data_IF_781619050502
#
_entry.id   IF_781619050502
#
_cell.length_a   1.000
_cell.length_b   1.000
_cell.length_c   1.000
_cell.angle_alpha   90.00
_cell.angle_beta   90.00
_cell.angle_gamma   90.00
#
_symmetry.space_group_name_H-M   'P 1'
#
loop_
_entity.id
_entity.type
_entity.pdbx_description
1 polymer ?
#
# COMPACT_ATOMS: atom_id res chain seq x y z
N UNK A 1 -24.60 -13.56 24.40
CA UNK A 1 -24.47 -12.29 23.25
C UNK A 1 -25.49 -11.98 22.33
N UNK A 2 -25.31 -10.44 22.29
CA UNK A 2 -26.24 -10.12 21.55
C UNK A 2 -26.14 -10.90 19.90
N UNK A 3 -26.97 -10.67 18.87
CA UNK A 3 -27.15 -11.54 17.78
C UNK A 3 -26.44 -10.33 16.82
N UNK A 4 -26.71 -8.68 17.05
CA UNK A 4 -26.38 -7.94 16.53
C UNK A 4 -24.99 -8.13 16.86
N UNK A 5 -24.27 -8.32 17.61
CA UNK A 5 -23.10 -7.84 18.38
C UNK A 5 -21.78 -9.51 17.99
N UNK A 6 -22.40 -10.43 17.46
CA UNK A 6 -21.80 -11.48 16.37
C UNK A 6 -21.25 -11.02 15.35
N UNK A 7 -22.60 -10.28 14.71
CA UNK A 7 -22.59 -10.16 13.25
C UNK A 7 -21.62 -8.74 13.11
N UNK A 8 -21.58 -8.01 14.13
CA UNK A 8 -20.50 -6.93 13.56
C UNK A 8 -18.90 -7.23 14.16
N UNK A 9 -19.01 -8.42 15.23
CA UNK A 9 -17.27 -8.85 14.85
C UNK A 9 -17.04 -9.54 14.22
N UNK A 10 -17.87 -10.59 13.26
CA UNK A 10 -17.66 -11.52 12.19
C UNK A 10 -17.03 -10.19 11.02
N UNK A 11 -18.16 -9.02 10.85
CA UNK A 11 -17.77 -8.18 9.79
C UNK A 11 -16.40 -7.77 9.99
N UNK A 12 -16.21 -7.26 11.43
CA UNK A 12 -15.03 -6.18 11.67
C UNK A 12 -13.85 -7.65 11.07
N UNK A 13 -13.82 -8.45 11.74
CA UNK A 13 -12.55 -9.37 11.67
C UNK A 13 -12.33 -9.99 9.86
N UNK A 14 -13.33 -9.98 8.94
CA UNK A 14 -13.48 -9.85 7.43
C UNK A 14 -12.63 -8.84 7.07
N UNK A 15 -12.89 -7.75 7.68
CA UNK A 15 -12.60 -6.59 7.30
C UNK A 15 -10.70 -6.85 7.46
N UNK A 16 -10.71 -6.61 8.55
CA UNK A 16 -9.10 -6.50 9.30
C UNK A 16 -8.21 -7.80 8.76
N UNK A 17 -8.72 -8.63 8.69
CA UNK A 17 -7.94 -10.12 8.00
C UNK A 17 -7.76 -9.86 6.63
N UNK A 18 -8.48 -9.41 6.26
CA UNK A 18 -8.49 -8.76 4.53
C UNK A 18 -7.17 -8.08 4.08
N UNK A 19 -7.31 -6.61 4.79
CA UNK A 19 -6.49 -5.71 4.82
C UNK A 19 -5.41 -5.79 5.52
N UNK A 20 -5.13 -6.80 6.43
CA UNK A 20 -4.09 -7.39 6.44
C UNK A 20 -2.89 -8.59 5.96
N UNK A 21 -3.67 -9.08 5.31
CA UNK A 21 -3.32 -10.11 4.08
C UNK A 21 -2.82 -9.35 2.79
N UNK A 22 -3.35 -8.32 2.55
CA UNK A 22 -3.38 -7.71 1.86
C UNK A 22 -2.28 -6.40 1.70
N UNK A 23 -2.43 -6.12 2.84
CA UNK A 23 -1.26 -4.96 2.90
C UNK A 23 0.54 -4.96 3.74
N UNK A 24 -0.39 -6.21 4.76
CA UNK A 24 1.31 -6.84 5.35
C UNK A 24 1.75 -8.02 4.63
N UNK A 25 0.85 -8.92 4.78
CA UNK A 25 1.95 -10.17 4.05
C UNK A 25 1.77 -10.71 2.75
N UNK A 26 1.06 -9.61 1.44
CA UNK A 26 0.98 -9.51 0.44
C UNK A 26 2.56 -9.38 -0.13
N UNK A 27 3.61 -8.57 0.22
CA UNK A 27 4.56 -8.24 -0.40
C UNK A 27 5.37 -9.05 0.00
N UNK A 28 5.60 -10.00 0.88
CA UNK A 28 6.73 -11.31 1.53
C UNK A 28 6.00 -12.55 0.60
N UNK A 29 4.83 -12.61 0.09
CA UNK A 29 4.02 -13.83 -0.49
C UNK A 29 4.60 -14.40 -1.72
N UNK A 30 5.69 -15.07 -1.41
CA UNK A 30 6.08 -16.30 -3.00
C UNK A 30 6.43 -17.31 -2.74
N UNK A 31 6.43 -18.24 -3.66
CA UNK A 31 6.26 -19.71 -3.64
C UNK A 31 7.30 -20.24 -4.26
N UNK A 32 7.98 -19.68 -5.48
CA UNK A 32 9.55 -20.14 -5.98
C UNK A 32 9.71 -18.48 -5.97
N UNK A 33 10.54 -17.79 -4.65
CA UNK A 33 11.25 -16.86 -5.07
C UNK A 33 10.79 -16.06 -6.27
N UNK A 34 11.55 -14.68 -6.69
CA UNK A 34 11.51 -13.83 -7.24
C UNK A 34 10.86 -14.56 -8.74
N UNK A 35 11.59 -16.22 -9.38
CA UNK A 35 10.69 -16.77 -10.23
C UNK A 35 9.58 -16.40 -10.83
N UNK A 36 8.65 -16.98 -9.85
CA UNK A 36 7.40 -16.69 -10.48
C UNK A 36 6.29 -16.13 -9.00
N UNK A 37 6.82 -15.16 -8.94
CA UNK A 37 6.48 -14.05 -7.85
C UNK A 37 5.28 -13.19 -8.65
N UNK A 38 5.00 -13.02 -9.49
CA UNK A 38 4.16 -12.01 -10.36
C UNK A 38 2.80 -13.17 -10.20
N UNK A 39 3.07 -14.33 -10.69
CA UNK A 39 1.84 -15.07 -11.19
C UNK A 39 1.59 -15.86 -8.88
N UNK A 40 2.46 -16.25 -8.63
CA UNK A 40 2.28 -16.49 -6.65
C UNK A 40 1.09 -15.12 -6.30
N UNK A 41 1.82 -14.11 -6.34
CA UNK A 41 0.97 -12.97 -6.39
C UNK A 41 -0.49 -12.73 -6.54
N UNK A 42 -0.79 -12.85 -7.75
CA UNK A 42 -1.82 -12.73 -8.84
C UNK A 42 -2.87 -13.64 -8.19
N UNK A 43 -2.73 -15.49 -8.45
CA UNK A 43 -3.21 -16.45 -7.44
C UNK A 43 -4.03 -16.00 -6.02
N UNK A 44 -2.81 -15.58 -5.47
CA UNK A 44 -2.83 -15.14 -3.96
C UNK A 44 -4.19 -13.96 -3.71
N UNK A 45 -3.93 -13.13 -4.37
CA UNK A 45 -4.89 -11.88 -4.29
C UNK A 45 -6.28 -12.27 -5.37
N UNK A 46 -6.61 -12.91 -6.32
CA UNK A 46 -7.31 -13.46 -6.44
C UNK A 46 -8.02 -14.15 -5.41
N UNK A 47 -7.57 -15.33 -5.00
CA UNK A 47 -8.00 -15.91 -3.56
C UNK A 47 -8.57 -15.09 -2.92
N UNK A 48 -7.88 -14.15 -2.05
CA UNK A 48 -8.17 -13.17 -1.10
C UNK A 48 -9.39 -12.46 -1.73
N UNK A 49 -9.64 -12.01 -3.01
CA UNK A 49 -10.60 -11.10 -2.55
C UNK A 49 -12.01 -12.06 -2.98
N UNK A 50 -11.72 -13.42 -3.36
CA UNK A 50 -12.74 -14.39 -3.24
C UNK A 50 -13.11 -14.41 -2.33
N UNK A 51 -12.84 -15.30 -1.00
CA UNK A 51 -12.66 -15.58 -0.33
C UNK A 51 -13.53 -14.44 1.05
N UNK A 52 -13.03 -13.11 0.60
CA UNK A 52 -13.16 -11.98 2.11
C UNK A 52 -14.70 -11.76 1.30
N UNK A 53 -14.79 -12.03 0.18
CA UNK A 53 -16.44 -11.22 -0.51
C UNK A 53 -17.19 -12.44 -0.18
N UNK A 54 -17.02 -13.80 -0.36
CA UNK A 54 -17.79 -14.88 0.29
C UNK A 54 -17.86 -14.99 1.64
N UNK A 55 -17.24 -14.72 2.32
CA UNK A 55 -17.34 -14.32 3.78
C UNK A 55 -17.97 -13.69 4.30
N UNK A 56 -18.04 -12.40 3.78
CA UNK A 56 -18.96 -11.31 3.92
C UNK A 56 -19.94 -11.36 3.67
N UNK A 57 -20.89 -12.26 1.82
CA UNK A 57 -22.05 -12.81 1.70
C UNK A 57 -22.35 -13.67 2.78
N UNK A 58 -21.83 -14.68 3.09
CA UNK A 58 -21.73 -15.99 4.18
C UNK A 58 -22.57 -14.77 5.62
N UNK A 59 -22.12 -13.93 5.87
CA UNK A 59 -22.50 -13.18 7.25
C UNK A 59 -23.46 -12.52 7.26
N UNK A 60 -23.47 -11.72 5.83
CA UNK A 60 -25.04 -11.12 5.48
C UNK A 60 -26.31 -11.91 5.48
N UNK A 61 -26.11 -13.26 4.89
CA UNK A 61 -27.17 -14.44 4.81
C UNK A 61 -27.58 -15.06 6.40
N UNK A 62 -26.63 -15.33 6.92
CA UNK A 62 -26.58 -16.45 8.01
C UNK A 62 -27.37 -14.93 9.13
N UNK A 63 -26.81 -13.91 9.00
CA UNK A 63 -27.35 -13.06 10.29
C UNK A 63 -29.32 -12.57 9.79
N UNK A 64 -29.47 -12.19 8.39
CA UNK A 64 -30.73 -12.16 7.95
C UNK A 64 -31.81 -13.68 8.37
N UNK A 65 -31.14 -14.82 8.30
CA UNK A 65 -31.78 -15.95 8.59
C UNK A 65 -32.27 -15.90 9.76
N UNK A 66 -30.78 -15.40 10.94
CA UNK A 66 -31.15 -15.57 12.23
C UNK A 66 -32.25 -14.52 12.77
N UNK A 67 -32.30 -13.34 12.38
CA UNK A 67 -33.30 -12.58 12.21
C UNK A 67 -34.67 -13.07 11.84
N UNK A 68 -34.59 -13.06 10.79
CA UNK A 68 -36.46 -13.58 10.33
C UNK A 68 -36.79 -14.71 11.16
N UNK A 69 -35.62 -16.09 11.60
CA UNK A 69 -36.07 -16.94 12.85
C UNK A 69 -36.89 -16.31 13.95
N UNK A 70 -36.73 -15.30 14.50
CA UNK A 70 -37.17 -14.99 15.99
C UNK A 70 -38.77 -14.41 15.38
N UNK A 71 -39.13 -13.79 14.69
CA UNK A 71 -40.14 -13.50 14.56
C UNK A 71 -41.26 -14.90 15.21
N UNK A 72 -42.12 -14.23 16.53
CA UNK A 72 -43.38 -15.05 16.84
C UNK A 72 -44.31 -15.22 16.02
N UNK A 73 -44.65 -15.96 14.55
CA UNK A 73 -45.58 -16.68 14.05
C UNK A 73 -44.44 -17.50 12.07
N UNK A 74 -43.25 -17.25 12.28
CA UNK A 74 -42.15 -17.93 11.21
C UNK A 74 -42.95 -19.29 10.89
N UNK A 75 -44.20 -19.77 11.21
CA UNK A 75 -44.42 -20.98 10.02
C UNK A 75 -45.61 -20.13 9.65
N UNK A 76 -45.13 -19.69 8.30
CA UNK A 76 -45.46 -19.49 7.10
C UNK A 76 -45.00 -19.76 5.92
N UNK A 77 -44.74 -21.09 5.14
CA UNK A 77 -43.96 -21.20 3.82
C UNK A 77 -43.21 -19.86 3.42
N UNK A 78 -41.72 -20.69 3.15
CA UNK A 78 -40.99 -19.51 2.77
C UNK A 78 -41.29 -19.57 0.94
N UNK A 79 -41.55 -18.51 0.92
CA UNK A 79 -42.21 -18.16 -0.08
C UNK A 79 -40.64 -17.30 -0.66
N UNK A 80 -39.66 -18.00 -0.79
CA UNK A 80 -38.04 -17.51 -1.53
C UNK A 80 -38.51 -16.29 -2.29
N UNK A 81 -38.90 -16.79 -3.42
CA UNK A 81 -39.55 -15.88 -4.55
C UNK A 81 -40.06 -14.66 -4.48
N UNK A 82 -40.86 -14.24 -3.50
CA UNK A 82 -41.64 -13.24 -3.34
C UNK A 82 -40.63 -12.40 -2.51
N UNK A 83 -39.53 -12.60 -1.37
CA UNK A 83 -38.83 -11.86 -0.70
C UNK A 83 -37.29 -11.89 -1.22
N UNK A 84 -37.16 -12.23 -2.72
CA UNK A 84 -36.55 -11.87 -3.21
C UNK A 84 -36.80 -10.49 -3.76
N UNK A 85 -37.22 -9.59 -3.54
CA UNK A 85 -37.87 -8.46 -4.09
C UNK A 85 -36.35 -7.81 -3.48
N UNK A 86 -36.48 -6.71 -4.83
CA UNK A 86 -35.20 -6.11 -4.78
C UNK A 86 -34.48 -5.32 -3.60
N UNK A 87 -35.27 -5.33 -2.59
CA UNK A 87 -34.85 -4.38 -1.50
C UNK A 87 -33.70 -5.24 -0.76
N UNK A 88 -33.39 -6.15 -0.98
CA UNK A 88 -32.07 -7.04 -0.45
C UNK A 88 -31.00 -5.98 -0.48
N UNK A 89 -30.69 -4.63 -1.31
CA UNK A 89 -30.00 -4.02 -1.52
C UNK A 89 -29.60 -3.07 -0.52
N UNK A 90 -31.33 -2.23 0.12
CA UNK A 90 -31.40 -1.09 0.82
C UNK A 90 -30.82 -0.77 1.91
N UNK A 91 -29.96 -1.24 2.57
CA UNK A 91 -29.49 -1.39 3.76
C UNK A 91 -28.18 -1.20 4.35
N UNK A 92 -27.55 -0.99 3.46
CA UNK A 92 -26.14 -1.25 3.18
C UNK A 92 -25.87 0.08 3.23
N UNK A 93 -24.63 0.69 4.59
CA UNK A 93 -24.64 1.95 4.98
C UNK A 93 -24.24 2.92 4.01
N UNK A 94 -23.49 2.54 2.70
CA UNK A 94 -22.79 3.00 1.70
C UNK A 94 -22.84 2.63 0.11
N UNK A 95 -24.27 2.80 -0.46
CA UNK A 95 -24.81 2.58 -1.82
C UNK A 95 -23.74 2.85 -2.82
N UNK A 96 -22.99 4.31 -2.88
CA UNK A 96 -21.84 4.22 -3.67
C UNK A 96 -20.93 3.61 -4.19
N UNK A 97 -20.28 2.90 -3.12
CA UNK A 97 -19.32 1.78 -3.42
C UNK A 97 -19.89 0.67 -3.96
N UNK A 98 -20.90 -0.24 -3.41
CA UNK A 98 -21.36 -0.97 -4.35
C UNK A 98 -21.75 -1.04 -5.73
N UNK A 99 -21.88 0.01 -5.87
CA UNK A 99 -22.33 0.44 -7.71
C UNK A 99 -21.22 1.20 -8.32
N UNK A 100 -20.17 0.78 -7.75
CA UNK A 100 -18.87 1.27 -8.67
C UNK A 100 -18.44 -0.02 -8.70
N UNK A 101 -18.21 -1.17 -7.72
CA UNK A 101 -17.69 -2.25 -7.77
C UNK A 101 -18.81 -3.28 -8.66
N UNK A 102 -19.92 -3.07 -9.02
CA UNK A 102 -20.83 -2.97 -10.06
C UNK A 102 -20.19 -2.74 -11.27
N UNK A 103 -20.28 -1.44 -11.49
CA UNK A 103 -19.51 -0.85 -13.10
C UNK A 103 -18.19 -1.69 -13.35
N UNK A 104 -17.78 -1.38 -12.53
CA UNK A 104 -16.12 -2.35 -12.60
C UNK A 104 -16.78 -3.53 -13.00
N UNK A 105 -16.76 -4.40 -12.52
CA UNK A 105 -17.32 -5.76 -12.70
C UNK A 105 -17.83 -5.70 -14.47
N UNK A 106 -19.15 -5.16 -14.77
CA UNK A 106 -19.89 -4.96 -16.12
C UNK A 106 -19.18 -3.99 -17.11
N UNK A 107 -17.86 -2.82 -16.52
CA UNK A 107 -17.29 -3.02 -17.95
C UNK A 107 -16.11 -4.08 -18.18
N UNK A 108 -15.52 -4.82 -16.83
CA UNK A 108 -14.37 -5.41 -17.61
C UNK A 108 -15.07 -6.81 -18.37
N UNK A 109 -16.52 -7.13 -18.21
CA UNK A 109 -17.13 -8.08 -18.66
C UNK A 109 -17.54 -7.37 -20.04
N UNK A 110 -17.88 -6.75 -20.23
CA UNK A 110 -18.26 -5.72 -21.35
C UNK A 110 -16.85 -5.99 -22.28
N UNK A 111 -15.90 -5.20 -22.22
CA UNK A 111 -14.18 -4.95 -22.33
C UNK A 111 -14.35 -6.82 -22.82
N UNK A 112 -14.05 -7.38 -22.33
CA UNK A 112 -14.06 -8.88 -22.71
C UNK A 112 -14.47 -9.56 -23.62
N UNK A 113 -16.06 -8.82 -23.67
CA UNK A 113 -17.06 -9.71 -25.21
C UNK A 113 -16.76 -9.14 -25.89
N UNK A 114 -16.20 -7.47 -26.10
CA UNK A 114 -15.73 -7.10 -27.13
C UNK A 114 -14.56 -7.10 -27.70
N UNK A 115 -13.51 -7.63 -27.11
CA UNK A 115 -12.51 -7.69 -27.27
C UNK A 115 -11.94 -8.86 -28.46
N UNK A 116 -11.58 -8.75 -29.54
CA UNK A 116 -10.75 -10.03 -30.29
C UNK A 116 -10.00 -11.06 -29.43
N UNK A 117 -8.97 -10.79 -28.51
CA UNK A 117 -7.97 -11.51 -27.86
C UNK A 117 -8.67 -12.04 -26.52
N UNK A 118 -9.42 -13.04 -26.98
CA UNK A 118 -10.19 -13.52 -25.70
C UNK A 118 -9.55 -13.57 -24.49
N UNK A 119 -8.49 -15.03 -25.03
CA UNK A 119 -7.40 -15.22 -23.89
C UNK A 119 -6.75 -14.17 -22.87
N UNK A 120 -6.74 -13.12 -23.89
CA UNK A 120 -5.41 -12.28 -23.09
C UNK A 120 -6.43 -10.66 -22.20
N UNK A 121 -7.14 -11.08 -23.03
CA UNK A 121 -8.54 -10.16 -22.08
C UNK A 121 -8.82 -10.69 -21.06
N UNK A 122 -9.22 -11.87 -20.82
CA UNK A 122 -9.48 -13.00 -19.48
C UNK A 122 -8.36 -12.73 -18.60
N UNK A 123 -7.29 -13.10 -19.09
CA UNK A 123 -6.41 -13.83 -18.08
C UNK A 123 -5.31 -12.22 -17.57
N UNK A 124 -5.38 -11.80 -18.78
CA UNK A 124 -4.28 -10.50 -18.76
C UNK A 124 -2.91 -10.91 -19.49
N UNK A 125 -2.09 -10.05 -20.31
CA UNK A 125 -1.00 -10.34 -20.85
C UNK A 125 -0.03 -10.64 -20.58
N UNK A 126 0.65 -11.75 -20.96
CA UNK A 126 2.39 -12.00 -20.66
C UNK A 126 2.64 -12.99 -18.80
N UNK A 127 3.39 -11.89 -18.32
CA UNK A 127 3.14 -12.10 -17.00
C UNK A 127 2.40 -11.09 -16.31
N UNK A 128 2.14 -10.11 -16.86
CA UNK A 128 0.97 -9.00 -15.82
C UNK A 128 -0.15 -9.90 -15.03
N UNK A 129 -0.86 -10.80 -16.10
CA UNK A 129 -2.02 -11.24 -15.58
C UNK A 129 -3.11 -10.00 -14.75
N UNK A 130 -3.17 -9.12 -15.98
CA UNK A 130 -4.09 -7.98 -15.72
C UNK A 130 -5.35 -8.30 -16.61
N UNK A 131 -6.44 -9.20 -16.42
CA UNK A 131 -7.49 -9.06 -17.20
C UNK A 131 -8.69 -9.40 -16.62
N UNK A 132 -9.42 -10.03 -17.11
CA UNK A 132 -11.10 -9.84 -16.43
C UNK A 132 -11.20 -10.13 -14.96
N UNK A 133 -10.33 -11.21 -14.56
CA UNK A 133 -10.64 -11.89 -13.88
C UNK A 133 -9.68 -11.29 -12.31
N UNK A 134 -8.61 -10.47 -12.64
CA UNK A 134 -7.88 -9.58 -12.11
C UNK A 134 -8.94 -8.18 -11.53
N UNK A 135 -9.86 -7.37 -12.56
CA UNK A 135 -10.15 -6.32 -12.41
C UNK A 135 -11.97 -6.67 -11.46
N UNK A 136 -12.29 -7.78 -11.86
CA UNK A 136 -13.56 -8.50 -10.89
C UNK A 136 -12.68 -8.35 -9.74
N UNK A 137 -11.93 -9.54 -9.10
CA UNK A 137 -11.09 -9.34 -7.93
C UNK A 137 -11.01 -8.31 -7.31
N UNK A 138 -10.65 -7.23 -7.85
CA UNK A 138 -10.40 -5.70 -7.18
C UNK A 138 -11.48 -5.17 -7.07
N UNK A 139 -12.48 -5.63 -7.82
CA UNK A 139 -14.07 -5.18 -7.70
C UNK A 139 -14.53 -5.65 -6.08
N UNK A 140 -14.12 -7.02 -6.27
CA UNK A 140 -14.93 -7.62 -4.92
C UNK A 140 -13.95 -7.33 -3.44
N UNK A 141 -12.77 -7.48 -3.91
CA UNK A 141 -11.54 -6.58 -2.83
C UNK A 141 -12.22 -5.29 -2.20
N UNK A 142 -12.36 -4.64 -3.00
CA UNK A 142 -12.86 -2.82 -2.65
C UNK A 142 -13.98 -2.95 -1.98
N UNK A 143 -15.27 -4.11 -2.51
CA UNK A 143 -16.56 -4.12 -1.76
C UNK A 143 -16.50 -4.82 -0.31
N UNK A 144 -16.02 -6.04 -0.41
CA UNK A 144 -14.97 -6.37 1.15
C UNK A 144 -14.44 -5.54 2.25
N UNK A 145 -13.74 -4.59 1.45
CA UNK A 145 -13.14 -3.38 2.45
C UNK A 145 -14.04 -2.53 2.36
N UNK A 146 -14.97 -2.12 1.88
CA UNK A 146 -15.61 -0.61 1.93
C UNK A 146 -16.97 -1.57 2.88
N UNK A 147 -17.50 -2.24 2.87
CA UNK A 147 -18.25 -2.84 3.74
C UNK A 147 -17.58 -3.46 5.64
N UNK A 148 -17.16 -4.17 5.16
CA UNK A 148 -15.96 -4.49 6.45
C UNK A 148 -15.08 -3.91 7.16
N UNK A 149 -14.57 -3.43 6.77
CA UNK A 149 -13.30 -2.79 6.98
C UNK A 149 -13.44 -1.93 8.19
N UNK A 150 -13.06 -1.90 9.45
CA UNK A 150 -12.95 -0.24 10.33
C UNK A 150 -11.30 -0.21 10.51
N UNK A 151 -11.06 1.25 9.89
CA UNK A 151 -9.59 2.10 10.51
C UNK A 151 -9.33 1.88 11.67
N UNK A 152 -8.09 1.19 12.32
CA UNK A 152 -7.76 0.83 13.49
C UNK A 152 -6.08 1.78 13.18
N UNK A 153 -5.72 2.52 14.08
CA UNK A 153 -4.05 3.25 13.89
C UNK A 153 -3.18 1.74 14.11
N UNK A 154 -3.70 1.00 15.01
CA UNK A 154 -2.42 -0.41 14.42
C UNK A 154 -2.29 -0.76 13.71
N UNK A 155 -3.26 -0.81 12.45
CA UNK A 155 -2.59 -1.37 11.17
C UNK A 155 -1.93 -0.30 10.54
N UNK A 156 -2.34 0.78 10.76
CA UNK A 156 -0.72 2.11 9.64
C UNK A 156 0.61 1.22 10.49
N UNK A 157 0.53 0.92 11.58
CA UNK A 157 1.83 0.86 12.19
C UNK A 157 2.48 -0.91 11.74
N UNK A 158 1.73 -1.57 11.49
CA UNK A 158 1.55 -3.05 11.07
C UNK A 158 1.76 -2.78 9.38
N UNK A 159 1.65 -2.07 8.59
CA UNK A 159 1.67 -1.63 7.48
C UNK A 159 2.79 -1.01 7.03
N UNK A 160 3.41 0.10 7.80
CA UNK A 160 4.69 0.63 8.05
C UNK A 160 5.69 -0.52 8.34
N UNK A 161 5.87 -1.33 8.94
CA UNK A 161 6.74 -2.28 9.76
C UNK A 161 6.88 -3.26 8.91
N UNK A 162 5.91 -3.64 8.05
CA UNK A 162 6.13 -4.40 6.68
C UNK A 162 6.75 -3.72 5.47
N UNK A 163 6.84 -2.88 5.31
CA UNK A 163 7.11 -1.58 4.30
C UNK A 163 8.39 -1.76 4.57
N UNK A 164 9.01 -1.31 5.69
CA UNK A 164 10.31 -0.86 6.36
C UNK A 164 10.69 -2.03 5.75
N UNK A 165 10.48 -3.37 6.23
CA UNK A 165 10.76 -4.56 5.97
C UNK A 165 11.24 -5.15 3.75
N UNK A 166 10.49 -4.76 3.74
CA UNK A 166 10.63 -4.92 1.84
C UNK A 166 11.79 -3.82 1.93
N UNK A 167 11.87 -2.70 2.02
CA UNK A 167 12.92 -1.95 2.18
C UNK A 167 14.48 -1.83 2.19
N UNK A 168 14.33 -2.77 3.60
CA UNK A 168 16.04 -3.50 4.20
C UNK A 168 15.96 -4.19 2.73
N UNK A 169 15.52 -5.33 2.55
CA UNK A 169 15.68 -6.03 1.48
C UNK A 169 15.83 -5.45 0.50
N UNK A 170 15.26 -4.04 0.00
CA UNK A 170 15.57 -4.07 -1.32
C UNK A 170 16.98 -2.81 -1.22
N UNK A 171 17.16 -2.46 0.10
CA UNK A 171 18.80 -1.86 0.22
C UNK A 171 19.99 -3.13 0.20
N UNK A 172 20.02 -4.18 0.82
CA UNK A 172 20.76 -5.37 0.58
C UNK A 172 20.59 -5.69 -0.77
N UNK A 173 19.58 -5.69 -1.27
CA UNK A 173 19.86 -5.84 -2.92
C UNK A 173 20.45 -4.71 -3.83
N UNK A 174 20.29 -3.19 -3.54
CA UNK A 174 21.17 -2.78 -3.97
C UNK A 174 22.78 -2.39 -3.62
N UNK A 175 23.17 -3.10 -2.75
CA UNK A 175 24.07 -3.47 -2.64
C UNK A 175 25.19 -4.83 -2.71
N UNK A 176 23.93 -5.77 -4.00
CA UNK A 176 24.72 -6.70 -4.77
C UNK A 176 24.53 -8.20 -3.89
N UNK A 177 23.73 -7.57 -2.54
CA UNK A 177 24.08 -8.97 -1.32
C UNK A 177 22.43 -9.24 -1.46
N UNK A 178 22.08 -10.59 -1.74
CA UNK A 178 20.91 -11.33 -1.96
C UNK A 178 20.77 -12.03 -0.18
N UNK A 179 20.33 -11.62 0.37
CA UNK A 179 20.23 -11.78 2.12
C UNK A 179 19.28 -13.15 1.88
N UNK A 180 18.31 -13.23 1.19
CA UNK A 180 16.97 -14.17 1.21
C UNK A 180 17.55 -15.11 -0.07
N UNK A 181 18.13 -14.96 -1.04
CA UNK A 181 18.77 -15.91 -1.78
C UNK A 181 17.85 -15.95 -2.89
N UNK A 182 16.97 -14.65 -2.93
CA UNK A 182 15.81 -14.01 -4.11
C UNK A 182 15.98 -14.56 -5.72
N UNK A 183 17.28 -14.13 -6.28
CA UNK A 183 17.43 -14.01 -7.48
C UNK A 183 18.20 -15.42 -7.70
N UNK A 184 18.06 -16.57 -7.39
CA UNK A 184 18.73 -17.83 -7.33
C UNK A 184 17.92 -18.20 -8.85
N UNK A 185 18.47 -18.90 -9.96
CA UNK A 185 17.94 -18.84 -11.11
C UNK A 185 16.98 -17.54 -12.49
N UNK A 186 17.45 -16.79 -11.77
CA UNK A 186 16.97 -15.53 -12.61
C UNK A 186 18.06 -15.47 -13.73
N UNK A 187 17.34 -15.15 -15.04
CA UNK A 187 18.55 -14.94 -16.08
C UNK A 187 19.07 -13.40 -15.42
N UNK A 188 20.13 -12.95 -15.90
CA UNK A 188 20.71 -11.71 -15.85
C UNK A 188 20.01 -10.17 -16.02
N UNK A 189 19.31 -10.62 -17.22
CA UNK A 189 18.37 -9.28 -17.58
C UNK A 189 17.13 -9.39 -16.44
N UNK A 190 16.79 -10.29 -15.53
CA UNK A 190 15.65 -10.30 -14.79
C UNK A 190 16.66 -9.44 -13.61
N UNK A 191 17.56 -10.28 -12.92
CA UNK A 191 18.32 -9.50 -12.28
C UNK A 191 18.75 -8.19 -12.20
N UNK A 192 18.64 -7.16 -13.62
CA UNK A 192 19.24 -5.58 -13.46
C UNK A 192 17.45 -5.49 -13.25
N UNK A 193 16.19 -5.97 -13.12
CA UNK A 193 15.27 -5.10 -12.81
C UNK A 193 14.23 -5.89 -11.86
N UNK A 194 14.83 -6.67 -11.09
CA UNK A 194 14.03 -6.98 -9.80
C UNK A 194 14.85 -6.42 -8.92
N UNK A 195 14.02 -6.04 -7.90
CA UNK A 195 14.17 -5.38 -6.53
C UNK A 195 13.32 -5.70 -5.34
N UNK A 196 14.17 -6.54 -3.90
CA UNK A 196 13.13 -6.55 -2.80
C UNK A 196 12.41 -7.89 -2.73
N UNK A 197 11.37 -8.32 -2.00
CA UNK A 197 10.96 -9.14 -2.36
C UNK A 197 9.77 -8.84 -3.23
N UNK A 198 9.68 -7.60 -4.01
CA UNK A 198 8.75 -7.33 -4.68
C UNK A 198 9.08 -7.65 -6.23
N UNK A 199 10.23 -7.98 -6.31
CA UNK A 199 10.72 -8.19 -7.64
C UNK A 199 10.74 -6.89 -8.76
N UNK A 200 9.51 -6.97 -9.48
CA UNK A 200 10.01 -5.87 -10.62
C UNK A 200 10.04 -4.35 -9.50
N UNK A 201 11.10 -3.48 -10.61
CA UNK A 201 11.10 -2.18 -9.89
C UNK A 201 9.95 -1.26 -9.76
N UNK A 202 9.12 -1.49 -10.71
CA UNK A 202 7.90 -0.52 -11.47
C UNK A 202 7.12 -0.75 -9.65
N UNK A 203 6.89 -1.84 -10.03
CA UNK A 203 5.94 -2.71 -8.54
C UNK A 203 6.37 -2.43 -7.56
N UNK A 204 7.92 -2.45 -7.09
CA UNK A 204 8.41 -2.11 -6.17
C UNK A 204 8.24 -0.57 -5.93
N UNK A 205 8.80 0.67 -6.88
CA UNK A 205 8.28 2.15 -6.34
C UNK A 205 6.86 2.11 -6.20
N UNK A 206 6.09 1.80 -6.97
CA UNK A 206 4.68 1.95 -6.94
C UNK A 206 4.00 1.35 -5.35
N UNK A 207 4.27 0.43 -4.70
CA UNK A 207 4.80 0.17 -3.46
C UNK A 207 4.84 1.21 -2.54
N UNK A 208 6.30 1.34 -2.61
CA UNK A 208 7.06 2.34 -1.74
C UNK A 208 6.24 3.44 -1.71
N UNK A 209 6.08 4.31 -2.79
CA UNK A 209 5.19 5.10 -2.98
C UNK A 209 3.89 5.50 -2.26
N UNK A 210 3.06 4.41 -2.42
CA UNK A 210 1.71 4.45 -1.12
C UNK A 210 1.83 4.24 -0.23
N UNK A 211 3.05 3.42 0.19
CA UNK A 211 3.99 3.30 1.69
C UNK A 211 4.27 4.41 2.28
N UNK A 212 5.07 4.91 1.63
CA UNK A 212 5.54 6.30 1.97
C UNK A 212 4.79 7.37 2.19
N UNK A 213 3.21 7.33 1.08
CA UNK A 213 2.51 8.54 1.44
C UNK A 213 1.47 8.24 2.77
N UNK A 214 1.77 6.88 3.20
CA UNK A 214 0.73 6.51 4.62
C UNK A 214 2.42 6.86 5.55
N UNK A 215 2.85 6.48 5.32
CA UNK A 215 4.50 6.76 6.71
C UNK A 215 3.97 8.78 6.85
N UNK A 216 4.52 9.64 5.45
CA UNK A 216 4.33 10.31 6.08
C UNK A 216 2.60 11.69 6.04
N UNK A 217 2.25 11.14 6.09
CA UNK A 217 0.61 11.24 6.85
C UNK A 217 0.48 10.78 8.16
N UNK A 218 0.88 9.49 8.52
CA UNK A 218 0.94 9.29 10.06
C UNK A 218 1.63 10.21 10.71
N UNK A 219 2.78 10.50 10.27
CA UNK A 219 4.12 11.48 10.64
C UNK A 219 3.48 12.00 11.36
N UNK A 220 2.98 13.52 10.76
CA UNK A 220 1.65 14.56 10.40
C UNK A 220 0.97 14.54 11.93
N UNK A 221 0.12 13.31 11.90
CA UNK A 221 -0.90 13.17 12.94
C UNK A 221 -0.44 12.35 14.26
N UNK A 222 0.96 11.83 14.36
CA UNK A 222 1.57 11.43 15.38
C UNK A 222 1.47 12.35 16.50
N UNK A 223 0.73 11.84 17.64
CA UNK A 223 0.52 12.23 18.92
C UNK A 223 1.63 12.56 20.30
N UNK A 224 1.91 11.59 20.18
CA UNK A 224 2.89 10.80 20.75
C UNK A 224 4.73 10.66 20.49
N UNK A 225 5.72 10.82 21.11
CA UNK A 225 7.14 10.73 20.86
C UNK A 225 7.24 9.37 19.73
N UNK A 226 6.85 8.53 21.11
CA UNK A 226 7.15 7.14 19.98
C UNK A 226 6.62 6.39 18.73
N UNK A 227 5.72 7.20 18.75
CA UNK A 227 4.55 7.09 17.17
C UNK A 227 5.45 7.85 16.34
N UNK A 228 5.89 9.60 16.72
CA UNK A 228 6.35 10.30 15.93
C UNK A 228 7.80 9.54 15.31
N UNK A 229 8.37 9.07 16.26
CA UNK A 229 9.90 8.67 15.83
C UNK A 229 9.55 7.28 15.23
N UNK A 230 8.88 6.14 15.10
CA UNK A 230 8.02 5.02 14.58
C UNK A 230 7.74 5.62 12.90
N UNK A 231 7.20 6.28 12.89
CA UNK A 231 6.51 7.39 11.54
C UNK A 231 8.15 7.67 10.88
N UNK A 232 8.61 8.39 11.14
CA UNK A 232 9.48 8.85 11.03
C UNK A 232 10.30 8.04 10.04
N UNK A 233 11.23 6.63 11.06
CA UNK A 233 11.64 5.86 10.22
C UNK A 233 11.12 5.39 9.81
N UNK A 234 9.67 5.03 9.26
CA UNK A 234 8.99 4.87 7.82
C UNK A 234 9.10 5.64 7.05
N UNK A 235 9.08 6.99 6.73
CA UNK A 235 9.32 7.98 5.94
C UNK A 235 10.66 7.88 5.36
N UNK A 236 12.09 7.88 6.80
CA UNK A 236 13.16 7.54 5.98
C UNK A 236 13.68 6.48 4.99
N UNK A 237 12.98 5.33 5.68
CA UNK A 237 12.99 4.11 5.19
C UNK A 237 12.40 3.98 3.17
N UNK A 238 10.69 4.34 3.55
CA UNK A 238 10.67 4.93 2.46
C UNK A 238 11.32 5.27 1.48
N UNK A 239 11.97 6.93 1.74
CA UNK A 239 12.65 7.73 0.70
C UNK A 239 14.14 7.38 0.37
N UNK A 240 14.49 6.23 0.70
CA UNK A 240 16.04 5.81 0.46
C UNK A 240 15.25 4.71 -0.66
N UNK A 241 14.33 3.52 -0.29
CA UNK A 241 13.75 2.67 -1.06
C UNK A 241 13.42 3.54 -2.57
N UNK A 242 12.79 4.72 -2.95
CA UNK A 242 12.69 5.34 -3.70
C UNK A 242 13.50 5.54 -4.41
N UNK A 243 14.42 6.47 -4.08
CA UNK A 243 16.17 6.95 -4.37
C UNK A 243 16.79 5.56 -4.61
N UNK A 244 16.85 4.41 -4.28
CA UNK A 244 17.48 3.34 -4.81
C UNK A 244 16.82 2.31 -6.15
N UNK A 245 15.52 2.59 -5.80
CA UNK A 245 14.54 2.15 -6.78
C UNK A 245 14.81 2.38 -8.45
N UNK A 246 15.40 3.58 -8.42
CA UNK A 246 15.81 4.64 -9.64
C UNK A 246 14.46 4.89 -10.89
N UNK A 247 14.06 5.02 -10.25
CA UNK A 247 12.46 5.15 -10.67
C UNK A 247 11.58 6.31 -11.18
N UNK A 248 11.55 6.59 -12.24
CA UNK A 248 10.96 8.13 -12.51
C UNK A 248 9.49 8.42 -11.85
N UNK A 249 8.91 7.36 -11.81
CA UNK A 249 7.75 7.40 -11.81
C UNK A 249 7.26 7.13 -10.59
N UNK A 250 8.87 6.53 -9.32
CA UNK A 250 8.55 6.41 -7.78
C UNK A 250 8.94 8.12 -7.07
N UNK A 251 9.85 8.69 -8.28
CA UNK A 251 10.05 10.00 -7.73
C UNK A 251 9.09 11.13 -7.63
N UNK A 252 7.96 10.84 -7.87
CA UNK A 252 6.67 11.64 -8.27
C UNK A 252 5.75 10.84 -6.62
N UNK A 253 6.09 10.13 -6.26
CA UNK A 253 5.63 9.77 -4.78
C UNK A 253 6.34 10.78 -3.53
N UNK A 254 7.51 11.05 -4.02
CA UNK A 254 8.00 11.66 -3.02
C UNK A 254 7.54 13.50 -3.28
N UNK A 255 7.22 13.97 -4.50
CA UNK A 255 7.48 15.27 -5.11
C UNK A 255 5.99 15.63 -4.79
N UNK A 256 4.87 15.13 -4.83
CA UNK A 256 3.82 15.09 -4.90
C UNK A 256 3.39 15.78 -3.29
N UNK A 257 3.60 14.84 -2.57
CA UNK A 257 3.33 15.01 -0.87
C UNK A 257 4.03 16.15 -0.46
N UNK A 258 5.29 16.50 -0.88
CA UNK A 258 5.61 17.61 -0.56
C UNK A 258 5.22 18.75 -1.20
N UNK A 259 5.22 19.13 -2.13
CA UNK A 259 4.12 20.40 -2.40
C UNK A 259 3.05 20.67 -1.56
N UNK A 260 2.28 19.40 -1.75
CA UNK A 260 0.92 19.46 -1.37
C UNK A 260 1.47 20.12 0.39
N UNK A 261 2.07 19.46 1.15
CA UNK A 261 2.00 19.81 2.53
C UNK A 261 2.86 20.92 3.10
N UNK A 262 3.41 21.55 1.76
CA UNK A 262 3.88 22.66 2.14
C UNK A 262 2.54 23.41 2.94
N UNK A 263 1.88 24.14 1.63
CA UNK A 263 0.82 24.69 2.26
C UNK A 263 -0.16 24.62 3.41
N UNK A 264 -0.20 22.83 3.59
CA UNK A 264 -0.60 22.80 5.01
C UNK A 264 0.20 23.02 6.08
N UNK A 265 1.56 22.66 5.90
CA UNK A 265 2.29 22.58 7.22
C UNK A 265 2.94 24.25 7.81
N UNK A 266 2.87 25.32 6.69
CA UNK A 266 2.87 26.78 7.05
C UNK A 266 1.68 27.43 8.15
N UNK A 267 0.55 26.21 8.12
CA UNK A 267 -0.56 26.74 9.20
C UNK A 267 0.02 26.63 11.08
N UNK A 268 0.62 25.86 10.90
CA UNK A 268 1.20 25.79 12.29
C UNK A 268 2.35 25.60 12.18
N UNK A 269 3.09 26.21 13.45
CA UNK A 269 4.55 26.19 13.72
C UNK A 269 5.13 24.61 14.12
N UNK A 270 4.18 23.65 14.74
CA UNK A 270 4.17 22.20 14.41
C UNK A 270 4.40 21.75 13.48
N UNK A 271 3.76 21.97 12.50
CA UNK A 271 3.69 21.51 10.97
C UNK A 271 4.71 21.67 10.63
N UNK A 272 5.08 22.94 10.40
CA UNK A 272 6.36 23.55 9.25
C UNK A 272 7.50 22.80 9.78
N UNK A 273 7.58 22.66 11.21
CA UNK A 273 8.96 21.69 11.69
C UNK A 273 9.00 20.50 10.87
N UNK A 274 8.06 19.73 11.23
CA UNK A 274 7.23 18.38 10.36
C UNK A 274 7.77 17.93 8.54
N UNK A 275 7.54 19.31 8.47
CA UNK A 275 7.94 19.73 7.04
C UNK A 275 9.48 19.94 7.02
N UNK A 276 10.12 20.50 7.27
CA UNK A 276 11.27 21.35 7.49
C UNK A 276 12.29 19.72 7.20
N UNK A 277 11.63 19.17 8.60
CA UNK A 277 12.23 17.29 8.94
C UNK A 277 12.24 16.56 7.84
N UNK A 278 11.13 16.61 7.40
CA UNK A 278 10.77 15.68 5.96
C UNK A 278 11.54 15.77 4.67
N UNK A 279 11.69 17.15 5.06
CA UNK A 279 12.53 17.72 3.71
C UNK A 279 13.81 17.38 4.14
N UNK A 280 14.69 18.03 5.11
CA UNK A 280 16.23 17.30 5.15
C UNK A 280 16.09 15.66 4.91
N UNK A 281 14.94 15.01 5.30
CA UNK A 281 15.24 13.36 5.20
C UNK A 281 15.59 13.44 3.74
N UNK A 282 14.87 13.86 2.88
CA UNK A 282 14.88 13.02 1.35
C UNK A 282 16.38 13.95 0.69
N UNK A 283 17.24 14.58 1.28
CA UNK A 283 18.29 15.55 1.13
C UNK A 283 19.61 14.17 2.13
N UNK A 284 19.34 13.66 3.12
CA UNK A 284 19.87 12.90 3.73
C UNK A 284 20.05 11.69 3.40
N UNK A 285 18.94 11.01 2.98
CA UNK A 285 18.52 9.91 2.26
C UNK A 285 19.44 9.75 0.81
N UNK A 286 19.48 10.78 0.31
CA UNK A 286 20.23 10.32 -1.32
C UNK A 286 21.94 10.78 -0.63
N UNK A 287 22.42 11.51 0.72
CA UNK A 287 23.64 11.27 0.84
C UNK A 287 23.84 9.82 1.58
N UNK A 288 23.13 9.07 2.17
CA UNK A 288 23.33 7.84 2.19
C UNK A 288 23.28 7.15 1.41
N UNK A 289 22.71 7.22 0.53
CA UNK A 289 22.98 6.32 -0.74
C UNK A 289 24.27 6.84 -1.42
N UNK A 290 24.69 8.09 -1.31
CA UNK A 290 25.86 8.03 -2.10
C UNK A 290 26.76 7.80 -1.47
N UNK A 291 27.12 7.68 0.11
CA UNK A 291 28.17 7.02 1.00
C UNK A 291 28.26 5.67 0.18
N UNK A 292 27.13 5.13 0.65
CA UNK A 292 26.91 3.53 0.40
C UNK A 292 27.60 3.62 -1.23
N UNK A 293 27.25 4.10 -2.62
CA UNK A 293 28.06 3.86 -3.66
C UNK A 293 29.82 3.91 -3.09
N UNK A 294 30.06 5.17 -2.52
CA UNK A 294 31.54 5.40 -2.70
C UNK A 294 32.05 4.18 -1.87
N UNK A 295 30.94 3.77 -1.01
CA UNK A 295 31.92 2.62 -0.06
C UNK A 295 32.02 1.05 -0.66
N UNK A 296 31.48 1.20 -1.62
CA UNK A 296 30.94 -0.33 -2.34
C UNK A 296 31.15 -0.04 -3.71
N UNK A 297 31.82 0.53 -4.62
CA UNK A 297 31.71 0.97 -5.72
C UNK A 297 31.40 -0.07 -6.93
N UNK A 298 32.04 -1.10 -6.76
CA UNK A 298 32.03 -2.31 -7.78
C UNK A 298 30.96 -2.86 -7.64
N UNK A 299 30.15 -3.01 -6.51
CA UNK A 299 28.94 -3.74 -5.83
C UNK A 299 27.40 -3.40 -6.39
N UNK A 300 27.97 -2.08 -5.97
CA UNK A 300 26.52 -1.02 -6.11
C UNK A 300 25.58 -0.86 -7.81
N UNK A 301 24.23 -1.42 -7.55
CA UNK A 301 23.70 -1.17 -8.96
C UNK A 301 23.80 0.02 -9.27
N UNK A 302 24.46 0.73 -10.70
CA UNK A 302 24.45 1.70 -11.67
C UNK A 302 22.65 2.03 -11.49
N UNK A 303 22.60 3.35 -10.59
CA UNK A 303 21.44 4.57 -11.06
C UNK A 303 21.58 5.44 -12.11
N UNK A 304 20.76 5.19 -13.00
CA UNK A 304 20.72 5.92 -14.66
C UNK A 304 20.33 7.11 -14.89
N UNK A 305 19.08 7.15 -13.64
CA UNK A 305 18.32 8.30 -14.00
C UNK A 305 18.56 9.81 -12.95
N UNK A 306 17.38 10.64 -12.61
CA UNK A 306 17.53 11.84 -11.65
C UNK A 306 18.20 11.53 -10.39
N UNK A 307 17.71 10.73 -9.73
CA UNK A 307 17.75 9.93 -8.54
C UNK A 307 19.61 10.28 -8.13
N UNK A 308 20.40 9.75 -9.07
CA UNK A 308 22.39 10.15 -9.44
C UNK A 308 22.47 11.36 -9.23
N UNK A 309 21.81 12.32 -9.68
CA UNK A 309 21.56 13.64 -9.17
C UNK A 309 21.64 13.95 -7.73
N UNK A 310 21.00 13.64 -6.65
CA UNK A 310 20.64 13.66 -5.36
C UNK A 310 21.67 12.70 -4.57
N UNK A 311 22.23 11.77 -5.38
CA UNK A 311 23.07 10.96 -4.67
C UNK A 311 24.58 11.74 -5.74
N UNK A 312 24.68 12.33 -6.11
CA UNK A 312 25.86 13.07 -6.31
C UNK A 312 26.83 13.53 -5.27
N UNK A 313 28.29 13.54 -5.50
CA UNK A 313 28.97 14.48 -4.35
C UNK A 313 29.15 15.59 -4.34
N UNK A 314 27.82 16.51 -5.08
CA UNK A 314 28.16 18.04 -5.06
C UNK A 314 27.95 18.44 -3.94
N UNK A 315 28.47 19.41 -3.54
CA UNK A 315 28.44 20.08 -2.45
C UNK A 315 26.82 20.88 -2.05
N UNK A 316 26.57 20.98 -3.09
CA UNK A 316 25.21 22.22 -3.25
C UNK A 316 24.59 21.18 -1.76
N UNK A 317 24.21 20.21 -1.96
CA UNK A 317 22.77 19.47 -1.28
C UNK A 317 23.47 19.77 0.27
N UNK A 318 24.41 19.78 0.56
CA UNK A 318 25.45 19.75 1.76
C UNK A 318 24.55 21.20 2.43
N UNK A 319 24.69 22.41 1.46
CA UNK A 319 24.44 23.80 1.50
C UNK A 319 23.29 23.51 2.30
N UNK A 320 22.40 22.78 1.18
CA UNK A 320 21.00 23.37 1.70
C UNK A 320 20.50 22.07 2.68
N UNK A 321 20.92 21.25 3.73
CA UNK A 321 20.46 20.53 4.61
C UNK A 321 20.98 21.43 5.58
N UNK A 322 22.39 22.05 5.30
CA UNK A 322 22.73 22.76 6.51
C UNK A 322 21.56 24.07 6.99
N UNK A 323 21.20 24.66 5.70
CA UNK A 323 20.56 25.78 5.57
C UNK A 323 18.94 25.52 6.29
N UNK A 324 18.32 24.30 6.30
CA UNK A 324 17.26 23.68 6.28
C UNK A 324 17.28 23.07 8.03
N UNK A 325 18.20 22.93 8.54
CA UNK A 325 18.99 22.57 9.75
C UNK A 325 18.73 23.92 10.55
N UNK A 326 19.37 25.19 9.90
CA UNK A 326 19.46 26.09 10.33
C UNK A 326 17.82 26.66 10.88
N UNK A 327 17.18 26.80 10.03
CA UNK A 327 15.58 27.07 9.98
C UNK A 327 15.04 26.53 10.72
N UNK A 328 14.92 24.91 11.15
CA UNK A 328 14.25 24.43 12.34
C UNK A 328 14.82 25.30 13.62
N UNK A 329 16.43 24.77 13.77
CA UNK A 329 16.40 25.67 15.06
C UNK A 329 15.84 26.64 15.56
N UNK A 330 16.07 28.10 14.40
CA UNK A 330 15.45 29.33 14.12
C UNK A 330 13.86 29.22 14.76
N UNK A 331 13.39 28.34 14.31
CA UNK A 331 12.09 28.15 14.26
C UNK A 331 11.40 27.90 15.74
N UNK A 332 12.50 27.01 16.07
CA UNK A 332 12.36 26.38 17.22
C UNK A 332 12.51 27.03 18.88
N UNK A 333 13.73 27.88 18.57
CA UNK A 333 13.98 29.30 19.27
C UNK A 333 12.56 29.97 19.28
N UNK A 334 12.33 30.54 18.45
CA UNK A 334 11.00 31.48 18.17
C UNK A 334 10.14 31.24 18.59
N UNK A 335 9.33 29.95 18.59
CA UNK A 335 8.26 28.64 19.73
C UNK A 335 8.46 29.18 20.82
N UNK A 336 9.60 28.74 21.67
CA UNK A 336 10.09 28.86 22.35
C UNK A 336 9.91 29.98 23.82
N UNK A 337 10.12 31.04 22.62
CA UNK A 337 10.17 32.42 23.14
C UNK A 337 8.42 32.83 23.53
N UNK A 338 7.64 32.67 22.59
CA UNK A 338 6.04 32.87 22.24
C UNK A 338 5.30 32.22 23.20
N UNK A 339 5.61 30.85 24.22
CA UNK A 339 4.88 30.32 25.15
C UNK A 339 5.51 30.98 26.36
#
# INVERSE_FOLDING_TARGET
MNKQNIYENVRYYIGKITVILMMVLFPFVMTDKLNNVTKTRYVFFVIIALVGWIAMLINEVVFRIIISGDYPGAKKSLDIKKNFNIKIIYNIKNRKHIIYSVLLIASSIISYLVSPYKNIALYGAGSRYIGMIFFIAVALLYWTVSECYEFKEIDVILILAASIMVHLVAVFNYMNIDILHLFSNLTIKEQTVYMSTLGNINVYGMYTGLTLSIAIAAYYKAETAAKEIFYYIAVISGIIGIIICDSDMALVAVVIPLVILFPYSIKSVALIKKYIVTLTAVLLAGRVAGCIKLIIPDRVRKLSNIMSGLISTNNIFNIIIIVLLLLYVLIVLSDNRMQ
#
